data_IF_451466094830
#
_entry.id   IF_451466094830
#
_cell.length_a   1.000
_cell.length_b   1.000
_cell.length_c   1.000
_cell.angle_alpha   90.00
_cell.angle_beta   90.00
_cell.angle_gamma   90.00
#
_symmetry.space_group_name_H-M   'P 1'
#
loop_
_entity.id
_entity.type
_entity.pdbx_description
1 polymer ?
#
# COMPACT_ATOMS: atom_id res chain seq x y z
N UNK A 1 -37.36 -4.06 73.83
CA UNK A 1 -36.51 -5.15 74.33
C UNK A 1 -35.45 -5.97 73.36
N UNK A 2 -34.77 -5.27 72.89
CA UNK A 2 -32.97 -4.97 73.21
C UNK A 2 -32.61 -6.05 72.66
N UNK A 3 -31.38 -5.47 71.80
CA UNK A 3 -30.35 -6.22 71.54
C UNK A 3 -29.35 -6.41 72.58
N UNK A 4 -28.74 -7.13 72.42
CA UNK A 4 -27.28 -7.20 71.88
C UNK A 4 -26.36 -8.00 70.92
N UNK A 5 -25.78 -8.32 69.83
CA UNK A 5 -24.32 -7.58 69.89
C UNK A 5 -23.41 -9.09 70.34
N UNK A 6 -22.91 -10.17 69.28
CA UNK A 6 -21.30 -9.88 68.71
C UNK A 6 -20.84 -11.12 68.33
N UNK A 7 -20.28 -10.91 67.29
CA UNK A 7 -19.19 -12.10 66.73
C UNK A 7 -19.17 -13.22 66.15
N UNK A 8 -18.43 -12.77 64.88
CA UNK A 8 -17.38 -13.68 64.43
C UNK A 8 -18.04 -14.55 63.03
N UNK A 9 -17.17 -14.39 62.25
CA UNK A 9 -16.73 -15.21 61.03
C UNK A 9 -17.01 -15.50 59.17
N UNK A 10 -16.86 -14.54 59.11
CA UNK A 10 -16.25 -15.08 57.63
C UNK A 10 -17.15 -16.14 56.58
N UNK A 11 -17.96 -15.07 55.12
CA UNK A 11 -17.44 -15.35 53.78
C UNK A 11 -18.08 -15.09 52.73
N UNK A 12 -16.81 -14.66 52.04
CA UNK A 12 -16.92 -14.21 50.74
C UNK A 12 -18.58 -14.39 49.86
N UNK A 13 -18.42 -13.49 49.50
CA UNK A 13 -19.50 -13.15 48.09
C UNK A 13 -19.29 -12.56 47.49
N UNK A 14 -18.34 -11.98 46.45
CA UNK A 14 -17.75 -10.80 45.70
C UNK A 14 -18.71 -11.00 44.38
N UNK A 15 -19.62 -9.82 44.72
CA UNK A 15 -20.64 -9.57 43.25
C UNK A 15 -20.12 -9.11 42.28
N UNK A 16 -20.17 -10.30 41.02
CA UNK A 16 -19.68 -10.31 39.85
C UNK A 16 -20.36 -8.99 39.28
N UNK A 17 -20.20 -7.55 38.67
CA UNK A 17 -20.76 -6.75 38.31
C UNK A 17 -19.90 -6.93 36.74
N UNK A 18 -21.04 -7.05 35.99
CA UNK A 18 -20.95 -7.32 34.91
C UNK A 18 -20.63 -5.57 33.59
N UNK A 19 -19.66 -5.62 33.29
CA UNK A 19 -19.41 -4.23 32.69
C UNK A 19 -19.33 -4.89 31.13
N UNK A 20 -20.15 -4.56 30.07
CA UNK A 20 -20.01 -4.88 29.48
C UNK A 20 -19.02 -3.80 28.61
N UNK A 21 -17.89 -4.95 28.01
CA UNK A 21 -16.55 -3.73 26.95
C UNK A 21 -17.07 -4.33 25.63
N UNK A 22 -17.79 -2.90 24.97
CA UNK A 22 -17.55 -3.15 23.77
C UNK A 22 -16.48 -3.47 23.00
N UNK A 23 -16.99 -4.58 22.36
CA UNK A 23 -15.43 -5.20 21.33
C UNK A 23 -15.19 -4.48 20.24
N UNK A 24 -13.94 -3.80 20.45
CA UNK A 24 -13.23 -3.34 19.34
C UNK A 24 -12.49 -4.64 19.10
N UNK A 25 -12.08 -4.19 17.49
CA UNK A 25 -11.92 -5.58 16.52
C UNK A 25 -9.98 -5.78 16.93
N UNK A 26 -9.83 -6.83 18.28
CA UNK A 26 -8.74 -6.73 18.73
C UNK A 26 -7.86 -7.67 18.08
N UNK A 27 -7.87 -8.10 16.44
CA UNK A 27 -7.69 -8.87 15.53
C UNK A 27 -6.17 -8.55 14.93
N UNK A 28 -6.36 -6.65 14.50
CA UNK A 28 -5.23 -6.69 13.93
C UNK A 28 -4.17 -6.21 14.36
N UNK A 29 -4.40 -5.51 16.23
CA UNK A 29 -3.59 -4.82 16.79
C UNK A 29 -2.61 -6.43 17.24
N UNK A 30 -3.36 -7.31 16.87
CA UNK A 30 -2.39 -9.14 17.97
C UNK A 30 -1.31 -9.11 16.73
N UNK A 31 -1.93 -9.34 15.35
CA UNK A 31 -0.87 -9.80 14.33
C UNK A 31 0.43 -8.38 14.00
N UNK A 32 0.54 -7.22 14.36
CA UNK A 32 1.37 -5.76 14.30
C UNK A 32 2.54 -6.68 15.48
N UNK A 33 1.59 -6.69 16.75
CA UNK A 33 2.49 -7.34 18.01
C UNK A 33 3.68 -8.80 17.61
N UNK A 34 3.12 -9.66 16.66
CA UNK A 34 3.84 -10.88 16.69
C UNK A 34 5.17 -10.24 15.20
N UNK A 35 4.66 -9.99 14.57
CA UNK A 35 5.64 -9.59 13.34
C UNK A 35 6.54 -8.89 13.87
N UNK A 36 6.47 -7.81 14.43
CA UNK A 36 7.24 -6.87 15.34
C UNK A 36 8.27 -7.45 16.77
N UNK A 37 7.54 -8.08 16.98
CA UNK A 37 8.62 -9.31 17.74
C UNK A 37 9.52 -10.33 16.84
N UNK A 38 9.14 -10.71 15.69
CA UNK A 38 9.47 -11.50 14.61
C UNK A 38 10.73 -10.55 14.34
N UNK A 39 10.40 -9.71 13.70
CA UNK A 39 11.44 -8.93 13.09
C UNK A 39 12.56 -8.47 14.18
N UNK A 40 12.31 -7.55 15.53
CA UNK A 40 12.99 -7.93 16.29
C UNK A 40 14.03 -8.64 16.62
N UNK A 41 14.10 -10.23 16.40
CA UNK A 41 14.20 -11.39 16.95
C UNK A 41 15.38 -11.64 15.69
N UNK A 42 14.63 -11.55 14.38
CA UNK A 42 15.78 -11.42 13.47
C UNK A 42 16.76 -10.23 13.31
N UNK A 43 16.50 -9.38 13.94
CA UNK A 43 17.34 -7.80 13.57
C UNK A 43 18.64 -8.39 14.77
N UNK A 44 18.25 -8.70 15.74
CA UNK A 44 19.56 -9.36 17.57
C UNK A 44 20.43 -10.70 16.42
N UNK A 45 19.58 -11.69 15.87
CA UNK A 45 20.29 -12.36 14.97
C UNK A 45 21.27 -12.04 14.30
N UNK A 46 20.84 -11.27 13.14
CA UNK A 46 21.06 -10.49 12.22
C UNK A 46 22.70 -9.50 12.59
N UNK A 47 22.49 -8.75 13.92
CA UNK A 47 23.21 -8.11 14.60
C UNK A 47 24.24 -8.99 14.65
N UNK A 48 24.32 -10.09 15.71
CA UNK A 48 24.98 -10.65 15.95
C UNK A 48 26.19 -11.98 14.77
N UNK A 49 25.41 -11.95 13.74
CA UNK A 49 26.48 -12.67 12.54
C UNK A 49 26.67 -11.53 12.00
N UNK A 50 26.41 -9.97 11.63
CA UNK A 50 27.29 -8.87 11.58
C UNK A 50 28.07 -8.45 11.99
N UNK A 51 28.53 -8.92 13.12
CA UNK A 51 29.87 -8.45 13.98
C UNK A 51 30.82 -9.75 14.02
N UNK A 52 30.24 -11.07 13.69
CA UNK A 52 30.92 -12.54 13.54
C UNK A 52 31.40 -12.41 11.76
N UNK A 53 30.64 -12.36 11.16
CA UNK A 53 31.26 -12.01 9.44
C UNK A 53 31.35 -11.24 8.74
N UNK A 54 30.87 -9.66 9.21
CA UNK A 54 30.67 -8.52 8.59
C UNK A 54 30.12 -9.07 7.42
N UNK A 55 29.82 -7.99 6.84
CA UNK A 55 28.63 -7.46 5.35
C UNK A 55 28.83 -6.29 5.79
N UNK A 56 27.49 -6.35 5.18
CA UNK A 56 26.72 -4.97 4.40
C UNK A 56 26.42 -4.03 5.14
N UNK A 57 25.90 -2.67 5.44
CA UNK A 57 25.14 -1.89 5.81
C UNK A 57 24.28 -0.92 5.17
N UNK A 58 22.69 -0.20 5.01
CA UNK A 58 22.70 0.26 3.86
C UNK A 58 21.46 1.02 4.25
N UNK A 59 21.48 2.08 4.03
CA UNK A 59 20.63 3.41 4.27
C UNK A 59 19.73 3.85 3.26
N UNK A 60 18.65 3.91 2.98
CA UNK A 60 17.76 4.47 1.92
C UNK A 60 16.67 5.26 2.62
N UNK A 61 16.15 6.39 1.99
CA UNK A 61 15.60 7.31 2.13
C UNK A 61 14.57 7.08 1.61
N UNK A 62 12.74 7.00 2.08
CA UNK A 62 11.60 7.19 1.24
C UNK A 62 11.28 7.90 1.07
N UNK A 63 10.68 8.33 -0.37
CA UNK A 63 10.59 9.63 -0.90
C UNK A 63 9.13 10.18 -0.03
N UNK A 64 9.42 11.15 1.05
CA UNK A 64 8.15 11.98 1.47
C UNK A 64 7.49 13.05 0.49
N UNK A 65 8.49 13.14 -0.32
CA UNK A 65 7.83 14.93 -0.65
C UNK A 65 7.23 14.00 -2.19
N UNK A 66 7.33 13.16 -2.72
CA UNK A 66 6.36 12.11 -3.46
C UNK A 66 5.07 11.86 -3.20
N UNK A 67 4.91 11.74 -1.91
CA UNK A 67 3.83 10.97 -0.81
C UNK A 67 3.07 12.57 -0.71
N UNK A 68 3.86 13.18 -0.84
CA UNK A 68 2.93 14.96 -0.64
C UNK A 68 2.69 14.99 -1.70
N UNK A 69 3.26 15.67 -3.09
CA UNK A 69 2.40 15.57 -4.07
C UNK A 69 1.14 14.60 -4.62
N UNK A 70 1.46 13.49 -4.36
CA UNK A 70 0.26 12.36 -4.91
C UNK A 70 -0.41 12.41 -3.69
N UNK A 71 -0.58 12.95 -2.16
CA UNK A 71 -1.65 13.22 -1.52
C UNK A 71 -2.32 14.81 -1.80
N UNK A 72 -1.94 15.62 -2.62
CA UNK A 72 -2.21 16.71 -2.72
C UNK A 72 -2.70 17.21 -4.49
N UNK A 73 -2.52 16.22 -5.08
CA UNK A 73 -3.04 15.87 -6.55
C UNK A 73 -4.25 15.08 -6.28
N UNK A 74 -4.50 13.87 -5.48
CA UNK A 74 -5.72 13.45 -4.71
C UNK A 74 -6.68 14.47 -4.18
N UNK A 75 -6.39 15.45 -3.89
CA UNK A 75 -7.22 16.06 -2.86
C UNK A 75 -7.05 17.30 -3.69
N UNK A 76 -6.81 17.52 -4.97
CA UNK A 76 -7.09 18.79 -5.80
C UNK A 76 -8.49 17.52 -6.59
N UNK A 77 -8.29 16.63 -7.26
CA UNK A 77 -8.91 15.74 -7.82
C UNK A 77 -10.60 15.68 -6.99
N UNK A 78 -10.50 15.51 -5.69
CA UNK A 78 -11.42 15.26 -4.99
C UNK A 78 -11.87 16.58 -4.67
N UNK A 79 -11.69 17.95 -4.73
CA UNK A 79 -11.77 19.27 -5.10
C UNK A 79 -12.48 19.29 -5.84
N UNK A 80 -12.09 19.26 -6.85
CA UNK A 80 -12.63 19.23 -8.67
C UNK A 80 -14.08 18.46 -8.33
N UNK A 81 -14.32 16.72 -7.83
CA UNK A 81 -15.25 16.25 -8.28
C UNK A 81 -16.26 17.16 -7.48
N UNK A 82 -15.79 17.26 -5.63
CA UNK A 82 -17.22 18.04 -5.19
C UNK A 82 -17.46 18.99 -5.43
N UNK A 83 -16.99 20.10 -6.65
CA UNK A 83 -16.98 21.18 -6.78
C UNK A 83 -18.55 21.00 -7.91
N UNK A 84 -17.67 20.05 -8.85
CA UNK A 84 -18.09 19.81 -9.92
C UNK A 84 -19.95 19.08 -9.50
N UNK A 85 -20.05 18.27 -8.56
CA UNK A 85 -21.22 17.92 -8.16
C UNK A 85 -21.98 18.49 -7.54
N UNK A 86 -21.41 19.82 -6.44
CA UNK A 86 -22.53 20.78 -6.43
C UNK A 86 -22.78 21.79 -7.20
N UNK A 87 -22.40 21.48 -8.25
CA UNK A 87 -22.37 22.89 -9.04
C UNK A 87 -21.74 23.82 -8.71
N UNK A 88 -21.02 24.14 -7.90
CA UNK A 88 -20.34 25.28 -7.42
C UNK A 88 -19.38 26.14 -8.29
N UNK A 89 -19.94 27.26 -8.66
CA UNK A 89 -18.86 28.04 -9.64
C UNK A 89 -17.60 28.38 -8.85
N UNK A 90 -16.46 28.21 -9.52
CA UNK A 90 -14.80 28.17 -8.85
C UNK A 90 -14.28 29.51 -10.27
N UNK A 91 -13.71 30.23 -9.82
CA UNK A 91 -13.04 31.11 -10.44
C UNK A 91 -11.56 29.84 -10.98
N UNK A 92 -10.85 29.50 -10.33
CA UNK A 92 -9.40 29.40 -10.29
C UNK A 92 -9.25 27.90 -9.09
N UNK A 93 -8.39 26.84 -9.84
CA UNK A 93 -8.39 25.54 -8.87
C UNK A 93 -6.92 24.90 -9.30
N UNK A 94 -5.63 25.13 -8.40
CA UNK A 94 -4.58 25.18 -8.62
C UNK A 94 -3.70 24.70 -7.64
N UNK A 95 -2.69 23.74 -7.22
CA UNK A 95 -1.63 23.33 -6.68
C UNK A 95 -0.84 24.10 -6.49
N UNK A 96 -0.50 24.43 -4.93
CA UNK A 96 0.77 25.84 -4.57
C UNK A 96 0.72 25.17 -3.18
N UNK A 97 2.33 24.99 -3.18
CA UNK A 97 3.59 24.74 -2.15
C UNK A 97 2.60 23.50 -0.86
N UNK A 98 2.44 22.25 -1.73
CA UNK A 98 2.16 21.55 -1.08
C UNK A 98 -0.13 21.53 -0.31
N UNK A 99 -0.56 22.20 -1.53
CA UNK A 99 -1.61 22.66 -0.86
C UNK A 99 -2.42 22.85 -2.14
N UNK A 100 -3.96 22.70 -2.08
CA UNK A 100 -4.90 23.17 -3.15
C UNK A 100 -5.39 24.56 -2.65
N UNK A 101 -5.27 25.30 -3.79
CA UNK A 101 -5.72 26.72 -3.88
C UNK A 101 -7.43 26.63 -4.68
N UNK A 102 -8.79 27.04 -3.93
CA UNK A 102 -9.38 27.32 -4.81
C UNK A 102 -10.44 28.42 -4.43
N UNK A 103 -10.37 29.50 -5.99
CA UNK A 103 -10.90 30.59 -5.01
C UNK A 103 -12.40 30.50 -5.59
N UNK A 104 -13.49 30.97 -4.75
CA UNK A 104 -14.73 30.16 -4.72
C UNK A 104 -15.24 32.41 -4.53
N UNK A 105 -16.33 32.62 -4.82
CA UNK A 105 -17.02 33.64 -4.64
C UNK A 105 -18.29 33.57 -3.51
N UNK A 106 -18.82 33.20 -3.50
CA UNK A 106 -19.62 32.75 -2.49
C UNK A 106 -19.43 31.96 -0.98
N UNK A 107 -19.65 32.57 -0.25
CA UNK A 107 -19.21 31.98 1.48
C UNK A 107 -20.13 30.89 1.56
N UNK A 108 -21.15 30.43 1.25
CA UNK A 108 -21.95 28.99 1.76
C UNK A 108 -20.85 28.12 1.05
N UNK A 109 -21.10 28.49 -0.88
CA UNK A 109 -20.53 27.10 -1.18
C UNK A 109 -19.55 26.73 -0.64
N UNK A 110 -18.16 27.58 -0.12
CA UNK A 110 -17.04 27.37 0.55
C UNK A 110 -17.01 26.35 1.62
N UNK A 111 -17.95 27.00 2.58
CA UNK A 111 -18.56 26.09 3.78
C UNK A 111 -19.22 24.68 3.50
N UNK A 112 -19.73 24.85 2.34
CA UNK A 112 -20.55 23.04 2.08
C UNK A 112 -19.45 22.19 1.14
N UNK A 113 -18.60 22.64 0.30
CA UNK A 113 -17.36 22.51 -0.09
C UNK A 113 -16.50 21.54 0.70
N UNK A 114 -15.81 22.46 1.99
CA UNK A 114 -15.03 22.00 3.06
C UNK A 114 -16.17 20.88 4.03
N UNK A 115 -17.29 21.10 4.38
CA UNK A 115 -18.24 19.99 4.92
C UNK A 115 -18.33 18.43 4.23
N UNK A 116 -18.28 18.79 2.39
CA UNK A 116 -18.23 17.51 1.95
C UNK A 116 -16.53 16.96 1.66
N UNK A 117 -15.77 17.51 1.65
CA UNK A 117 -14.77 16.78 1.84
C UNK A 117 -13.95 16.44 3.15
N UNK A 118 -14.65 16.75 4.17
CA UNK A 118 -14.32 16.19 5.54
C UNK A 118 -15.51 15.17 5.87
N UNK A 119 -16.25 15.45 5.81
CA UNK A 119 -17.88 14.67 6.24
C UNK A 119 -17.82 13.12 5.41
N UNK A 120 -18.62 13.89 4.12
CA UNK A 120 -18.90 13.23 3.23
C UNK A 120 -17.67 11.87 2.52
N UNK A 121 -16.58 12.37 2.10
CA UNK A 121 -15.55 11.65 1.84
C UNK A 121 -15.34 9.83 2.60
N UNK A 122 -15.17 9.14 1.82
CA UNK A 122 -15.03 7.63 2.78
C UNK A 122 -13.81 7.42 1.93
N UNK A 123 -12.48 6.91 2.91
CA UNK A 123 -12.75 7.37 4.18
C UNK A 123 -12.89 9.01 4.77
N UNK A 124 -13.25 9.81 5.66
CA UNK A 124 -13.47 11.25 6.15
C UNK A 124 -12.19 11.31 6.47
N UNK A 125 -11.87 12.49 6.02
CA UNK A 125 -10.24 12.74 5.81
C UNK A 125 -10.36 14.53 6.89
N UNK A 126 -8.98 13.92 7.17
CA UNK A 126 -8.49 14.94 8.08
C UNK A 126 -8.01 16.18 7.15
N UNK A 127 -8.45 17.32 6.80
CA UNK A 127 -7.75 18.86 5.80
C UNK A 127 -7.34 19.78 6.92
N UNK A 128 -6.34 20.44 6.77
CA UNK A 128 -6.32 21.54 7.32
C UNK A 128 -6.58 22.77 6.00
N UNK A 129 -7.74 23.56 6.65
CA UNK A 129 -8.32 24.39 5.96
C UNK A 129 -7.88 25.94 6.03
N UNK A 130 -7.21 26.63 5.74
CA UNK A 130 -6.94 28.11 5.83
C UNK A 130 -7.65 28.71 4.83
N UNK A 131 -8.43 30.05 5.44
CA UNK A 131 -8.96 31.30 4.31
C UNK A 131 -7.54 32.19 4.01
N UNK A 132 -7.68 32.25 3.04
CA UNK A 132 -6.56 33.64 2.07
C UNK A 132 -7.20 34.74 1.86
N UNK A 133 -8.39 34.80 2.20
CA UNK A 133 -9.29 35.91 1.73
C UNK A 133 -9.54 35.90 0.52
N UNK A 134 -10.34 37.16 0.21
CA UNK A 134 -10.59 37.18 -1.33
C UNK A 134 -11.78 36.27 -1.97
N UNK A 135 -11.88 35.10 -0.91
CA UNK A 135 -12.56 34.11 -1.29
C UNK A 135 -11.79 32.81 -2.04
N UNK A 136 -10.51 32.86 -1.35
CA UNK A 136 -9.24 32.07 -1.32
C UNK A 136 -9.55 31.15 -0.53
N UNK A 137 -9.72 29.84 -0.80
CA UNK A 137 -9.41 28.37 0.09
C UNK A 137 -8.62 27.96 0.12
N UNK A 138 -7.47 27.54 0.95
CA UNK A 138 -6.19 26.60 0.71
C UNK A 138 -6.76 25.53 1.42
N UNK A 139 -6.67 24.40 1.15
CA UNK A 139 -7.06 22.88 1.27
C UNK A 139 -5.29 22.34 1.54
N UNK A 140 -5.03 21.90 2.47
CA UNK A 140 -3.90 20.89 2.67
C UNK A 140 -4.41 19.56 3.37
N UNK A 141 -3.72 18.70 3.32
CA UNK A 141 -3.08 17.14 3.97
C UNK A 141 -3.34 17.94 5.56
N UNK A 142 -3.99 17.20 6.25
CA UNK A 142 -3.44 17.38 8.09
C UNK A 142 -2.07 16.24 8.29
N UNK A 143 -1.25 17.36 8.89
CA UNK A 143 0.12 16.84 9.19
C UNK A 143 -0.09 15.48 9.78
N UNK A 144 -1.15 15.30 10.82
CA UNK A 144 -1.42 13.69 11.41
C UNK A 144 -1.71 13.03 10.06
N UNK A 145 -2.15 13.26 9.39
CA UNK A 145 -2.81 12.15 8.18
C UNK A 145 -1.12 12.00 7.51
N UNK A 146 -0.34 13.04 7.58
CA UNK A 146 0.70 12.58 6.66
C UNK A 146 1.59 11.92 6.90
N UNK A 147 1.84 12.27 8.50
CA UNK A 147 2.33 11.35 9.10
C UNK A 147 2.19 9.90 9.51
N UNK A 148 1.08 9.77 9.85
CA UNK A 148 0.47 8.39 9.35
C UNK A 148 0.89 7.54 8.18
N UNK A 149 0.69 8.00 6.91
CA UNK A 149 0.61 7.65 5.25
C UNK A 149 2.36 7.32 5.47
N UNK A 150 2.95 8.44 6.26
CA UNK A 150 4.72 8.46 5.85
C UNK A 150 4.87 6.97 6.84
N UNK A 151 4.22 6.70 7.95
CA UNK A 151 4.87 5.40 8.45
C UNK A 151 4.56 3.86 7.99
N UNK A 152 3.30 4.66 7.34
CA UNK A 152 2.56 3.36 6.51
C UNK A 152 3.15 3.03 5.15
N UNK A 153 3.94 4.10 4.67
CA UNK A 153 4.61 4.10 3.51
C UNK A 153 6.29 3.67 3.75
N UNK A 154 7.15 3.70 5.04
CA UNK A 154 7.99 2.91 5.27
C UNK A 154 8.03 1.59 5.42
N UNK A 155 6.76 1.09 6.25
CA UNK A 155 6.33 0.01 6.60
C UNK A 155 5.91 -0.72 5.56
N UNK A 156 5.07 -0.58 4.33
CA UNK A 156 5.41 -0.85 2.96
C UNK A 156 6.93 -1.45 2.33
N UNK A 157 7.79 -0.12 2.48
CA UNK A 157 8.94 0.00 1.75
C UNK A 157 9.57 -1.15 2.45
N UNK A 158 10.01 -1.51 3.81
CA UNK A 158 10.34 -2.14 4.36
C UNK A 158 10.27 -3.69 3.93
N UNK A 159 8.76 -4.26 3.89
CA UNK A 159 8.13 -5.73 3.86
C UNK A 159 8.85 -6.09 2.19
N UNK A 160 8.57 -4.95 1.65
CA UNK A 160 8.97 -5.04 0.00
C UNK A 160 10.23 -5.17 -0.62
N UNK A 161 11.16 -4.57 0.39
CA UNK A 161 12.29 -5.08 0.50
C UNK A 161 12.84 -6.54 1.22
N UNK A 162 12.38 -6.75 1.81
CA UNK A 162 12.25 -8.15 3.10
C UNK A 162 11.47 -9.50 1.86
N UNK A 163 10.54 -9.02 0.49
CA UNK A 163 10.32 -9.74 0.09
C UNK A 163 10.87 -10.05 -1.24
N UNK A 164 11.77 -8.93 -1.63
CA UNK A 164 12.54 -8.61 -2.97
C UNK A 164 13.77 -9.70 -2.51
N UNK A 165 14.57 -9.00 -1.42
CA UNK A 165 15.76 -10.12 -0.88
C UNK A 165 15.52 -11.68 -0.76
N UNK A 166 14.40 -11.89 -0.05
CA UNK A 166 13.73 -13.77 -0.21
C UNK A 166 13.81 -13.92 -1.60
N UNK A 167 13.14 -12.87 -2.68
CA UNK A 167 13.07 -13.83 -3.77
C UNK A 167 14.45 -13.87 -4.67
N UNK A 168 15.46 -13.08 -4.25
CA UNK A 168 16.86 -13.15 -4.89
C UNK A 168 17.65 -14.24 -3.99
N UNK A 169 17.29 -15.15 -3.32
CA UNK A 169 17.93 -15.90 -2.63
C UNK A 169 17.97 -15.71 -1.28
N UNK A 170 18.30 -14.18 -1.04
CA UNK A 170 19.20 -13.69 0.14
C UNK A 170 18.10 -14.02 1.70
N UNK A 171 18.46 -15.24 2.47
CA UNK A 171 17.99 -15.87 3.27
C UNK A 171 17.99 -15.40 4.87
N UNK A 172 18.85 -14.22 5.03
CA UNK A 172 19.45 -13.57 6.11
C UNK A 172 19.60 -12.61 6.14
N UNK A 173 18.31 -11.35 6.23
CA UNK A 173 18.74 -9.47 5.78
C UNK A 173 17.68 -8.99 7.31
N UNK A 174 18.32 -7.94 7.75
CA UNK A 174 17.37 -7.24 8.15
C UNK A 174 16.98 -5.92 7.42
N UNK A 175 15.59 -5.51 7.87
CA UNK A 175 15.09 -4.23 7.38
C UNK A 175 14.40 -3.89 8.33
N UNK A 176 14.57 -2.41 9.09
CA UNK A 176 14.30 -1.61 9.87
C UNK A 176 13.89 -0.54 9.74
N UNK A 177 12.72 0.21 10.22
CA UNK A 177 12.54 1.74 10.12
C UNK A 177 14.20 2.28 10.72
N UNK A 178 14.41 3.24 10.03
CA UNK A 178 15.44 4.29 10.22
C UNK A 178 15.19 5.69 10.72
N UNK A 179 14.60 6.67 11.51
CA UNK A 179 13.25 7.48 11.66
C UNK A 179 12.52 7.59 11.61
N UNK A 180 12.34 8.41 10.42
CA UNK A 180 10.66 8.86 10.21
C UNK A 180 10.51 8.72 8.64
N UNK A 181 11.43 8.35 7.85
CA UNK A 181 11.07 8.72 6.28
C UNK A 181 12.58 7.32 5.79
N UNK A 182 13.43 6.89 6.63
CA UNK A 182 14.00 5.98 6.14
C UNK A 182 13.68 4.78 6.59
N UNK A 183 14.69 3.70 5.58
CA UNK A 183 14.86 2.37 6.30
C UNK A 183 16.13 2.12 6.27
N UNK A 184 16.93 1.09 7.27
CA UNK A 184 18.03 0.47 7.20
C UNK A 184 18.21 -1.07 7.32
N UNK A 185 18.93 -1.69 6.42
CA UNK A 185 19.16 -2.94 6.02
C UNK A 185 20.76 -3.47 6.02
N UNK A 186 20.46 -4.61 6.78
CA UNK A 186 21.86 -4.87 7.08
C UNK A 186 21.80 -6.85 6.50
N UNK A 187 22.85 -6.68 5.60
CA UNK A 187 23.13 -8.10 5.04
C UNK A 187 24.79 -8.78 5.64
N UNK A 188 24.37 -9.86 6.53
CA UNK A 188 25.69 -10.41 7.25
C UNK A 188 25.75 -11.41 5.51
N UNK A 189 27.58 -11.28 5.85
CA UNK A 189 27.82 -12.44 5.08
C UNK A 189 28.22 -10.98 3.26
N UNK A 190 27.34 -10.33 2.99
CA UNK A 190 27.19 -9.86 1.98
C UNK A 190 28.41 -8.78 1.89
N UNK A 191 29.67 -8.87 1.23
CA UNK A 191 30.90 -7.90 0.91
C UNK A 191 30.35 -6.87 0.17
N UNK A 192 29.72 -7.54 -1.36
CA UNK A 192 29.07 -6.54 -2.49
C UNK A 192 27.77 -6.41 -2.50
N UNK A 193 27.64 -5.20 -1.35
CA UNK A 193 26.40 -4.60 -1.43
C UNK A 193 25.63 -4.01 -2.75
N UNK A 194 26.60 -3.19 -3.48
CA UNK A 194 25.85 -3.01 -4.85
C UNK A 194 25.07 -4.07 -5.98
N UNK A 195 25.77 -5.22 -5.74
CA UNK A 195 24.78 -6.41 -6.55
C UNK A 195 23.56 -6.79 -5.87
N UNK A 196 23.28 -6.49 -4.57
CA UNK A 196 21.87 -6.90 -3.92
C UNK A 196 21.22 -5.48 -4.15
N UNK A 197 21.82 -4.78 -3.98
CA UNK A 197 20.68 -3.44 -4.05
C UNK A 197 20.51 -2.92 -5.18
N UNK A 198 20.94 -4.05 -6.34
CA UNK A 198 20.08 -3.74 -7.99
C UNK A 198 19.12 -4.24 -7.86
N UNK A 199 18.89 -5.41 -7.19
CA UNK A 199 17.81 -5.96 -7.32
C UNK A 199 16.58 -5.33 -6.64
N UNK A 200 17.05 -4.47 -5.46
CA UNK A 200 15.41 -4.07 -4.86
C UNK A 200 15.42 -1.99 -4.96
N UNK A 201 16.43 -1.35 -5.84
CA UNK A 201 16.63 -0.61 -6.48
C UNK A 201 15.68 -0.19 -7.61
N UNK A 202 15.40 -1.14 -8.34
CA UNK A 202 14.18 -0.87 -9.32
C UNK A 202 12.88 -0.69 -9.04
N UNK A 203 12.48 -0.04 -9.41
CA UNK A 203 10.33 0.48 -9.27
C UNK A 203 10.00 -1.21 -9.32
N UNK A 204 9.27 -1.19 -8.08
CA UNK A 204 7.70 -2.18 -8.52
C UNK A 204 7.27 -2.38 -9.69
N UNK A 205 7.43 -3.34 -10.93
CA UNK A 205 6.30 -2.53 -12.14
C UNK A 205 4.86 -3.36 -12.04
N UNK A 206 3.92 -2.94 -11.75
CA UNK A 206 2.48 -3.04 -11.66
C UNK A 206 1.68 -2.76 -12.79
N UNK A 207 1.55 -3.52 -13.58
CA UNK A 207 0.61 -3.18 -14.84
C UNK A 207 -0.43 -4.31 -14.76
N UNK A 208 -1.63 -3.16 -15.69
CA UNK A 208 -3.14 -4.21 -15.96
C UNK A 208 -3.04 -4.42 -17.46
N UNK A 209 -2.90 -4.80 -18.03
CA UNK A 209 -2.84 -5.66 -19.29
C UNK A 209 -3.94 -6.67 -19.75
N UNK A 210 -4.23 -6.09 -21.09
CA UNK A 210 -5.09 -7.08 -21.84
C UNK A 210 -4.49 -8.49 -22.52
N UNK A 211 -4.98 -9.49 -21.57
CA UNK A 211 -4.97 -11.20 -22.33
C UNK A 211 -4.71 -11.22 -23.49
N UNK A 212 -4.21 -11.15 -24.80
CA UNK A 212 -4.45 -11.63 -26.36
C UNK A 212 -4.61 -13.29 -26.43
N UNK A 213 -5.61 -12.96 -26.97
CA UNK A 213 -6.76 -14.38 -27.08
C UNK A 213 -6.25 -15.03 -28.91
N UNK A 214 -5.42 -14.44 -29.16
CA UNK A 214 -5.77 -14.41 -30.53
C UNK A 214 -4.51 -15.82 -31.53
N UNK A 215 -4.29 -16.42 -30.32
CA UNK A 215 -2.66 -17.14 -30.06
C UNK A 215 -2.78 -18.03 -28.73
N UNK A 216 -2.74 -19.28 -28.55
CA UNK A 216 -2.53 -19.82 -27.47
C UNK A 216 -0.77 -19.41 -27.04
N UNK A 217 -1.03 -18.94 -25.48
CA UNK A 217 0.50 -18.84 -24.97
C UNK A 217 0.99 -19.66 -25.15
N UNK A 218 1.11 -21.19 -25.09
CA UNK A 218 1.89 -22.42 -24.84
C UNK A 218 2.34 -22.23 -26.04
N UNK A 219 1.59 -21.66 -27.82
CA UNK A 219 2.33 -21.90 -29.08
C UNK A 219 3.28 -20.65 -29.01
N UNK A 220 2.38 -19.34 -28.72
CA UNK A 220 3.64 -17.87 -28.76
C UNK A 220 5.02 -18.16 -27.73
N UNK A 221 4.92 -19.16 -26.50
CA UNK A 221 6.18 -19.17 -25.67
C UNK A 221 7.47 -20.27 -26.87
N UNK A 222 7.12 -21.39 -27.88
CA UNK A 222 7.24 -21.78 -28.75
C UNK A 222 8.07 -21.50 -30.08
N UNK A 223 7.09 -20.10 -30.31
CA UNK A 223 7.08 -19.47 -31.42
C UNK A 223 7.38 -18.16 -31.33
N UNK A 224 7.21 -17.36 -32.22
CA UNK A 224 7.09 -15.75 -31.87
C UNK A 224 5.85 -15.23 -31.66
N UNK A 225 5.35 -14.72 -30.35
CA UNK A 225 4.67 -14.08 -30.23
C UNK A 225 3.68 -12.57 -31.14
N UNK A 226 2.73 -12.22 -31.13
CA UNK A 226 2.00 -11.86 -31.63
C UNK A 226 2.50 -10.46 -31.88
N UNK A 227 2.45 -9.21 -32.59
CA UNK A 227 3.25 -7.84 -32.94
C UNK A 227 2.12 -7.50 -31.45
N UNK A 228 3.29 -6.63 -30.95
CA UNK A 228 2.61 -6.05 -29.63
C UNK A 228 2.14 -7.13 -28.47
N UNK A 229 2.51 -8.40 -28.58
CA UNK A 229 1.99 -9.05 -27.33
C UNK A 229 3.28 -9.97 -26.65
N UNK A 230 3.43 -10.48 -25.59
CA UNK A 230 4.49 -10.79 -24.97
C UNK A 230 4.03 -12.43 -23.97
N UNK A 231 4.58 -13.67 -23.98
CA UNK A 231 4.55 -14.08 -23.17
C UNK A 231 5.13 -14.09 -21.29
N UNK A 232 4.27 -14.47 -20.95
CA UNK A 232 4.43 -13.95 -18.99
C UNK A 232 4.25 -15.30 -18.87
N UNK A 233 4.50 -15.60 -17.45
CA UNK A 233 4.66 -16.81 -16.77
C UNK A 233 3.77 -16.39 -15.52
N UNK A 234 2.36 -17.45 -14.76
CA UNK A 234 2.18 -16.85 -13.55
C UNK A 234 2.89 -17.08 -12.00
N UNK A 235 2.38 -16.36 -11.38
CA UNK A 235 3.21 -16.05 -9.95
C UNK A 235 3.45 -17.45 -9.13
N UNK A 236 2.14 -18.63 -9.06
CA UNK A 236 2.17 -19.55 -8.64
C UNK A 236 2.56 -20.62 -9.38
N UNK A 237 1.76 -20.65 -10.68
CA UNK A 237 1.68 -21.76 -11.49
C UNK A 237 2.54 -21.10 -12.62
N UNK A 238 3.63 -22.37 -12.96
CA UNK A 238 4.56 -21.67 -14.80
C UNK A 238 3.88 -21.73 -15.49
N UNK A 239 2.16 -21.12 -15.91
CA UNK A 239 1.65 -21.33 -16.81
C UNK A 239 2.03 -20.02 -17.78
N UNK A 240 1.93 -20.26 -18.89
CA UNK A 240 2.04 -19.08 -19.98
C UNK A 240 0.75 -18.64 -20.09
N UNK A 241 1.29 -17.18 -19.96
CA UNK A 241 -0.04 -15.98 -20.50
C UNK A 241 0.60 -15.44 -21.96
N UNK A 242 -0.51 -15.32 -22.80
CA UNK A 242 0.20 -13.77 -23.55
C UNK A 242 -0.61 -12.84 -23.49
N UNK A 243 0.04 -11.83 -23.41
CA UNK A 243 -0.31 -10.40 -22.61
C UNK A 243 0.18 -9.45 -23.61
N UNK A 244 -0.49 -8.22 -23.86
CA UNK A 244 -0.71 -7.50 -24.46
C UNK A 244 0.64 -6.21 -23.59
N UNK A 245 1.76 -6.29 -24.84
CA UNK A 245 2.80 -5.31 -24.46
C UNK A 245 2.44 -3.43 -24.00
N UNK A 246 1.33 -3.02 -24.19
CA UNK A 246 1.02 -1.92 -23.73
C UNK A 246 0.31 -2.16 -22.20
N UNK A 247 0.09 -1.04 -21.43
CA UNK A 247 -0.41 -1.34 -20.00
C UNK A 247 -1.39 -0.08 -20.34
N UNK A 248 -2.49 -0.78 -19.66
CA UNK A 248 -3.78 0.08 -19.98
C UNK A 248 -4.59 0.89 -18.63
N UNK A 249 -3.75 -0.03 -17.20
CA UNK A 249 -3.58 0.95 -16.33
C UNK A 249 -2.03 0.66 -15.88
N UNK A 250 -1.60 1.48 -14.83
CA UNK A 250 -0.42 1.14 -14.28
C UNK A 250 -0.29 1.09 -12.21
N UNK A 251 0.59 0.78 -11.51
CA UNK A 251 0.56 0.99 -10.33
C UNK A 251 0.75 2.45 -9.51
N UNK A 252 0.76 3.37 -10.14
CA UNK A 252 1.15 4.85 -10.66
C UNK A 252 -0.78 5.60 -10.25
N UNK A 253 -1.73 4.41 -10.74
CA UNK A 253 -2.77 4.42 -10.34
C UNK A 253 -3.69 4.17 -9.26
N UNK A 254 -3.05 3.44 -8.15
CA UNK A 254 -3.25 2.49 -7.59
C UNK A 254 -3.20 3.46 -5.58
N UNK A 255 -4.35 3.66 -5.01
CA UNK A 255 -4.08 4.48 -3.47
C UNK A 255 -4.14 3.59 -2.19
N UNK A 256 -4.93 2.15 -2.54
CA UNK A 256 -4.65 1.58 -1.39
C UNK A 256 -4.61 0.23 -1.98
N UNK A 257 -3.96 -0.90 -1.60
CA UNK A 257 -3.87 -2.06 -1.54
C UNK A 257 -3.80 -3.06 -0.10
N UNK A 258 -4.67 -3.59 0.04
CA UNK A 258 -4.39 -4.36 1.86
C UNK A 258 -5.37 -6.42 1.10
N UNK A 259 -4.57 -6.83 2.52
CA UNK A 259 -5.41 -8.15 2.41
C UNK A 259 -7.05 -8.12 2.96
N UNK A 260 -7.53 -9.26 1.84
CA UNK A 260 -9.13 -9.25 2.64
C UNK A 260 -9.55 -10.70 2.50
N UNK A 261 -10.96 -10.70 2.70
CA UNK A 261 -11.37 -11.80 2.21
C UNK A 261 -12.92 -11.67 0.90
N UNK A 262 -12.34 -12.59 0.42
CA UNK A 262 -13.78 -12.89 -0.74
C UNK A 262 -15.26 -12.63 0.07
N UNK A 263 -16.17 -11.93 -0.44
CA UNK A 263 -17.36 -12.16 -0.03
C UNK A 263 -18.17 -13.40 0.10
N UNK A 264 -18.47 -14.17 0.72
CA UNK A 264 -19.31 -15.39 0.64
C UNK A 264 -17.88 -16.59 1.16
N UNK A 265 -17.14 -16.73 0.24
CA UNK A 265 -16.55 -17.86 0.53
C UNK A 265 -15.09 -18.25 1.58
N UNK A 266 -15.07 -16.61 2.10
CA UNK A 266 -13.64 -16.07 2.82
C UNK A 266 -12.70 -16.86 2.60
N UNK A 267 -12.25 -17.01 0.83
CA UNK A 267 -10.89 -17.10 0.34
C UNK A 267 -9.98 -15.50 0.68
N UNK A 268 -8.81 -15.73 1.12
CA UNK A 268 -7.85 -14.79 0.95
C UNK A 268 -8.12 -14.07 -0.54
N UNK A 269 -7.85 -12.96 -0.22
CA UNK A 269 -7.65 -11.88 -1.29
C UNK A 269 -6.69 -10.87 -1.00
N UNK A 270 -6.46 -10.36 -2.43
CA UNK A 270 -6.22 -8.91 -2.81
C UNK A 270 -6.69 -7.99 -3.07
N UNK A 271 -7.14 -6.88 -2.15
CA UNK A 271 -8.19 -5.92 -2.39
C UNK A 271 -7.43 -4.55 -2.19
N UNK A 272 -7.90 -3.81 -3.36
CA UNK A 272 -6.79 -2.70 -4.28
C UNK A 272 -7.99 -1.53 -4.42
N UNK A 273 -7.43 -0.33 -4.80
CA UNK A 273 -8.23 0.65 -4.57
C UNK A 273 -7.76 1.67 -5.52
N UNK A 274 -8.08 2.50 -6.94
CA UNK A 274 -7.50 3.16 -7.52
C UNK A 274 -7.99 5.02 -7.23
N UNK A 275 -7.12 5.45 -7.90
CA UNK A 275 -7.37 6.96 -7.69
C UNK A 275 -8.62 7.61 -8.63
N UNK A 276 -8.93 8.86 -8.58
CA UNK A 276 -9.75 8.89 -9.58
C UNK A 276 -9.41 9.07 -11.17
N UNK A 277 -8.36 9.21 -11.87
CA UNK A 277 -7.79 9.02 -13.13
C UNK A 277 -7.73 7.21 -13.29
N UNK A 278 -7.30 6.91 -12.09
CA UNK A 278 -7.25 5.27 -12.69
C UNK A 278 -8.96 4.38 -12.75
N UNK A 279 -9.46 5.12 -11.62
CA UNK A 279 -11.11 4.43 -12.02
C UNK A 279 -11.80 5.12 -13.23
N UNK A 280 -11.73 6.07 -14.05
CA UNK A 280 -11.72 6.18 -15.11
C UNK A 280 -11.30 5.51 -16.22
N UNK A 281 -10.38 5.66 -16.13
CA UNK A 281 -9.18 4.99 -17.00
C UNK A 281 -9.97 3.18 -17.03
N UNK A 282 -10.13 2.62 -15.83
CA UNK A 282 -10.83 1.41 -15.49
C UNK A 282 -12.29 0.48 -16.29
N UNK A 283 -12.90 2.06 -15.66
CA UNK A 283 -14.17 1.86 -16.17
C UNK A 283 -14.27 1.72 -18.00
N UNK A 284 -13.64 2.34 -18.69
CA UNK A 284 -13.67 2.52 -19.98
C UNK A 284 -13.16 1.19 -20.73
N UNK A 285 -11.88 0.91 -20.18
CA UNK A 285 -11.40 -0.79 -20.48
C UNK A 285 -12.18 -1.68 -20.25
N UNK A 286 -12.60 -1.79 -19.22
CA UNK A 286 -13.75 -2.87 -18.58
C UNK A 286 -14.96 -2.58 -19.35
N UNK A 287 -15.28 -1.51 -19.86
CA UNK A 287 -16.81 -1.38 -20.91
C UNK A 287 -15.97 -1.85 -21.95
N UNK A 288 -15.39 -1.52 -22.78
CA UNK A 288 -14.79 -1.77 -24.19
C UNK A 288 -14.36 -3.20 -24.36
N UNK A 289 -13.97 -4.33 -23.04
CA UNK A 289 -13.35 -5.50 -23.39
C UNK A 289 -14.02 -6.48 -22.20
N UNK A 290 -15.66 -6.11 -22.58
CA UNK A 290 -16.70 -7.28 -21.59
C UNK A 290 -16.55 -8.81 -22.38
N UNK A 291 -15.93 -9.54 -21.52
CA UNK A 291 -15.86 -11.55 -22.05
C UNK A 291 -14.49 -11.64 -21.80
N UNK A 292 -13.68 -10.28 -22.11
CA UNK A 292 -11.84 -10.84 -22.57
C UNK A 292 -10.97 -11.39 -20.75
N UNK A 293 -10.07 -11.76 -21.04
CA UNK A 293 -9.57 -11.75 -19.85
C UNK A 293 -8.33 -10.29 -19.74
N UNK A 294 -8.19 -10.10 -18.40
CA UNK A 294 -7.73 -8.98 -17.92
C UNK A 294 -6.55 -9.18 -16.90
N UNK A 295 -5.43 -9.51 -17.99
CA UNK A 295 -4.02 -9.60 -16.89
C UNK A 295 -3.49 -8.53 -15.80
N UNK A 296 -3.44 -9.06 -14.10
CA UNK A 296 -2.11 -8.24 -13.50
C UNK A 296 -1.00 -8.42 -13.68
N UNK A 297 -0.17 -7.67 -13.18
CA UNK A 297 0.93 -8.22 -13.76
C UNK A 297 2.29 -7.31 -12.83
N UNK A 298 3.06 -8.05 -12.29
CA UNK A 298 3.55 -7.95 -11.13
C UNK A 298 5.21 -8.34 -10.94
N UNK A 299 6.24 -7.35 -11.81
CA UNK A 299 7.35 -7.64 -12.09
C UNK A 299 7.54 -9.28 -12.70
N UNK A 300 6.81 -8.63 -14.09
CA UNK A 300 7.15 -9.12 -15.12
C UNK A 300 6.27 -11.09 -14.96
N UNK A 301 5.40 -11.49 -13.53
CA UNK A 301 4.83 -12.05 -13.72
C UNK A 301 3.25 -12.04 -13.73
N UNK A 302 2.71 -12.48 -13.87
CA UNK A 302 1.09 -13.22 -14.12
C UNK A 302 0.33 -13.37 -12.46
N UNK A 303 0.10 -12.47 -11.52
CA UNK A 303 -0.54 -12.68 -10.37
C UNK A 303 -2.23 -13.45 -10.99
N UNK A 304 -2.65 -12.87 -11.90
CA UNK A 304 -4.21 -13.32 -11.73
C UNK A 304 -4.33 -12.68 -13.08
N UNK A 305 -5.29 -13.05 -13.88
CA UNK A 305 -5.96 -12.99 -15.13
C UNK A 305 -7.57 -12.89 -15.40
N UNK A 306 -8.00 -12.52 -14.44
CA UNK A 306 -9.95 -13.05 -14.49
C UNK A 306 -10.75 -12.41 -15.87
N UNK A 307 -11.47 -12.65 -16.53
CA UNK A 307 -12.96 -11.90 -17.09
C UNK A 307 -13.09 -10.76 -16.82
N UNK A 308 -13.37 -10.44 -17.23
CA UNK A 308 -14.37 -8.76 -17.12
C UNK A 308 -15.97 -9.47 -17.17
N UNK A 309 -16.47 -9.36 -16.10
CA UNK A 309 -17.58 -10.03 -16.28
C UNK A 309 -18.91 -8.29 -16.94
N UNK A 310 -18.26 -7.26 -15.83
CA UNK A 310 -19.07 -6.07 -16.21
C UNK A 310 -18.17 -5.39 -15.86
N UNK A 311 -18.43 -4.21 -16.03
CA UNK A 311 -17.71 -2.72 -15.68
C UNK A 311 -17.47 -2.17 -14.80
N UNK A 312 -15.98 -2.72 -14.60
CA UNK A 312 -15.55 -1.95 -13.05
C UNK A 312 -15.74 -0.39 -12.90
N UNK A 313 -17.06 0.62 -12.76
CA UNK A 313 -16.94 1.76 -12.71
C UNK A 313 -16.40 2.36 -11.03
N UNK A 314 -16.34 1.69 -9.94
CA UNK A 314 -16.39 1.79 -8.79
C UNK A 314 -15.18 1.71 -8.27
N UNK A 315 -14.05 1.47 -9.29
CA UNK A 315 -12.23 1.73 -8.74
C UNK A 315 -12.18 0.98 -7.87
N UNK A 316 -12.82 0.12 -7.07
CA UNK A 316 -12.62 -0.87 -6.07
C UNK A 316 -12.42 -2.39 -6.78
N UNK A 317 -11.52 -3.34 -6.70
CA UNK A 317 -11.05 -4.68 -7.17
C UNK A 317 -10.11 -5.23 -6.69
N UNK A 318 -10.90 -6.59 -5.92
CA UNK A 318 -10.08 -8.17 -5.42
C UNK A 318 -9.53 -8.62 -6.47
N UNK A 319 -8.53 -9.54 -6.13
CA UNK A 319 -7.24 -10.53 -7.22
C UNK A 319 -7.51 -11.46 -5.97
N UNK A 320 -8.07 -12.63 -6.98
CA UNK A 320 -8.25 -14.08 -6.60
C UNK A 320 -6.96 -14.52 -7.29
N UNK A 321 -6.07 -16.00 -6.72
CA UNK A 321 -5.44 -16.29 -7.11
C UNK A 321 -5.29 -17.69 -6.45
N UNK A 322 -6.23 -18.24 -5.70
CA UNK A 322 -5.97 -19.64 -4.42
C UNK A 322 -5.24 -18.82 -3.42
N UNK A 323 -4.82 -17.58 -3.22
CA UNK A 323 -3.48 -17.41 -1.97
C UNK A 323 -4.27 -17.79 -0.49
N UNK A 324 -2.92 -17.94 0.04
CA UNK A 324 -3.10 -18.00 1.34
C UNK A 324 -2.79 -16.74 1.96
N UNK A 325 -3.07 -16.47 2.98
CA UNK A 325 -3.33 -15.57 3.92
C UNK A 325 -1.98 -14.50 3.55
N UNK A 326 -0.77 -14.77 3.70
CA UNK A 326 0.24 -15.00 3.73
C UNK A 326 0.53 -14.38 2.65
N UNK A 327 0.47 -15.48 1.05
CA UNK A 327 0.01 -14.44 -0.09
C UNK A 327 -0.49 -13.45 -0.74
N UNK A 328 -1.89 -13.70 0.06
CA UNK A 328 -2.55 -12.49 -0.38
C UNK A 328 -2.27 -10.91 0.16
N UNK A 329 -1.59 -11.04 1.75
CA UNK A 329 -0.21 -9.84 2.03
C UNK A 329 0.88 -9.50 1.21
N UNK A 330 1.51 -10.60 1.39
CA UNK A 330 2.29 -10.38 0.00
C UNK A 330 2.23 -9.50 -1.52
N UNK A 331 1.19 -10.08 -1.69
CA UNK A 331 0.38 -9.44 -3.17
C UNK A 331 0.12 -8.36 -3.01
N UNK A 332 -1.12 -7.49 -1.68
CA UNK A 332 -1.33 -6.28 -1.67
C UNK A 332 -0.15 -5.26 -1.44
N UNK A 333 1.11 -6.15 -0.52
CA UNK A 333 1.91 -5.01 -0.10
C UNK A 333 2.46 -4.80 -1.63
N UNK A 334 3.11 -5.94 -2.19
CA UNK A 334 3.72 -5.68 -3.56
C UNK A 334 2.98 -4.58 -4.90
N UNK A 335 1.77 -4.41 -4.47
CA UNK A 335 0.47 -3.90 -5.33
C UNK A 335 0.69 -2.13 -5.00
N UNK A 336 1.02 -1.93 -3.84
CA UNK A 336 1.07 -0.60 -2.65
C UNK A 336 2.11 -0.48 -3.05
N UNK A 337 3.74 -1.14 -3.08
CA UNK A 337 5.31 -1.20 -3.10
C UNK A 337 5.23 -0.31 -5.05
N UNK A 338 4.33 -1.01 -5.64
CA UNK A 338 4.44 -0.03 -6.69
C UNK A 338 3.40 0.94 -7.38
N UNK A 339 2.54 1.59 -6.09
CA UNK A 339 1.91 2.67 -6.13
C UNK A 339 2.83 3.71 -5.04
N UNK A 340 4.00 3.26 -4.48
CA UNK A 340 4.81 3.91 -3.57
C UNK A 340 5.33 5.14 -4.39
N UNK A 341 4.43 6.55 -3.96
CA UNK A 341 5.08 7.99 -4.77
C UNK A 341 6.57 7.97 -4.15
N UNK A 342 7.50 8.03 -5.22
CA UNK A 342 9.15 8.30 -5.22
C UNK A 342 9.74 7.36 -4.22
N UNK A 343 10.64 7.43 -4.38
CA UNK A 343 12.03 6.34 -4.62
C UNK A 343 12.45 5.69 -3.13
N UNK A 344 13.18 4.61 -3.13
CA UNK A 344 14.21 4.78 -1.98
C UNK A 344 15.63 5.29 -3.02
N UNK A 345 15.84 6.20 -2.38
CA UNK A 345 16.67 6.90 -2.65
C UNK A 345 17.98 6.41 -1.66
N UNK A 346 19.21 6.32 -2.01
CA UNK A 346 20.53 5.55 -1.46
C UNK A 346 20.68 6.94 -0.83
N UNK A 347 21.08 6.34 0.86
CA UNK A 347 21.46 7.82 1.64
C UNK A 347 22.91 7.03 2.18
N UNK A 348 23.41 5.80 1.85
CA UNK A 348 23.89 5.80 2.85
C UNK A 348 24.75 3.92 2.65
N UNK A 349 25.63 3.39 2.18
CA UNK A 349 26.18 2.18 1.75
C UNK A 349 27.51 1.61 2.88
N UNK A 350 27.83 1.17 3.51
CA UNK A 350 29.08 0.78 4.25
C UNK A 350 28.96 -0.71 4.26
N UNK A 351 30.30 -1.24 4.00
CA UNK A 351 30.94 -2.67 4.03
C UNK A 351 31.32 -2.56 6.05
N UNK A 352 30.87 -3.33 6.61
CA UNK A 352 31.46 -3.64 7.94
C UNK A 352 31.98 -4.67 7.91
N UNK A 353 33.42 -4.42 8.38
CA UNK A 353 34.14 -5.88 8.16
C UNK A 353 33.79 -6.48 10.16
N UNK A 354 33.92 -8.18 10.04
CA UNK A 354 34.28 -8.64 11.34
C UNK A 354 34.77 -8.66 12.08
N UNK A 355 34.18 -8.48 13.70
CA UNK A 355 35.29 -7.68 15.09
C UNK A 355 36.40 -9.11 14.53
N UNK A 356 37.23 -8.92 14.72
CA UNK A 356 38.58 -9.73 14.50
C UNK A 356 38.69 -9.87 16.35
N UNK A 357 38.47 -11.05 16.56
CA UNK A 357 38.38 -11.26 18.34
C UNK A 357 40.39 -11.62 18.39
N UNK A 358 40.26 -10.85 19.51
CA UNK A 358 42.21 -10.74 19.99
C UNK A 358 42.78 -12.19 20.24
#
# INVERSE_FOLDING_TARGET
MSTPLRDRITRLIATLAVASAIALPRAAAAEDTQLDKMRAKIASFVGSLMEKQGGSRIIYKVDSDALRDVLVTDLRDDVYKALKESRTAFSALKVSEGSVEVTIADANSRSQLVRKLTTDAAPPRSLKVTDGGDGLLRLAPADATFARQQHDLVEDAIAMVEQRLKDSGVKLASVQPDGTDRIRIFLPGVMDPERVTAVFARKVRVSFRMVDTTMPAEQAELGTPPAGSEVLFGFKEKRAYLVAKDSALDGDDIIYAGPGFATGTKDPVASFRFNGRGTRRLAHVTEENMGKPFAIVLDDKVISAPVIREPITGGSVQISGNFTMEEANSVAMLLRAGALPGRLALVEQQIVQPVSKP
#
